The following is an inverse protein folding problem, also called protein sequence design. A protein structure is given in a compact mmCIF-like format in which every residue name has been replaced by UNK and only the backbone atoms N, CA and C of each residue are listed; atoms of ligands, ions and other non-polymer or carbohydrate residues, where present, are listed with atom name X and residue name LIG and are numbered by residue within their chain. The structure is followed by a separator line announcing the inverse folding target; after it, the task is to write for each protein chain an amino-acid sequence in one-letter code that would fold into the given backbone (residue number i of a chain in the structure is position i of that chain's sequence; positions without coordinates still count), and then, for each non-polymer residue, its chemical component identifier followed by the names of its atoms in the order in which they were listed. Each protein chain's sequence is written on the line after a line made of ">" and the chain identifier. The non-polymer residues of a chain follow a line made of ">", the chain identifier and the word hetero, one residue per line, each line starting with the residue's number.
data_IF_525675655235
#
_entry.id   IF_525675655235
#
_cell.length_a   1.000
_cell.length_b   1.000
_cell.length_c   1.000
_cell.angle_alpha   90.00
_cell.angle_beta   90.00
_cell.angle_gamma   90.00
#
_symmetry.space_group_name_H-M   'P 1'
#
loop_
_entity.id
_entity.type
_entity.pdbx_description
1 polymer ?
#
# COMPACT_ATOMS: atom_id res chain seq x y z
N UNK A 1 -31.68 41.76 5.13
CA UNK A 1 -31.73 41.21 6.29
C UNK A 1 -31.17 39.28 5.27
N UNK A 2 -30.35 39.54 5.46
CA UNK A 2 -29.76 38.15 4.77
C UNK A 2 -30.35 36.93 5.92
N UNK A 3 -30.55 35.44 5.33
CA UNK A 3 -31.08 34.48 5.99
C UNK A 3 -30.08 33.41 5.86
N UNK A 4 -29.43 32.72 6.74
CA UNK A 4 -29.00 31.11 6.76
C UNK A 4 -30.17 30.30 6.85
N UNK A 5 -29.82 29.61 6.09
CA UNK A 5 -30.29 28.01 6.20
C UNK A 5 -29.57 26.82 7.10
N UNK A 6 -30.41 26.70 8.57
CA UNK A 6 -29.54 25.50 9.92
C UNK A 6 -29.47 24.34 8.87
N UNK A 7 -28.70 23.40 9.08
CA UNK A 7 -28.13 21.92 8.69
C UNK A 7 -29.13 21.22 9.52
N UNK A 8 -29.29 21.24 10.63
CA UNK A 8 -29.88 20.74 11.50
C UNK A 8 -31.41 20.50 11.45
N UNK A 9 -31.91 21.31 11.08
CA UNK A 9 -33.76 21.61 11.35
C UNK A 9 -33.83 22.04 9.95
N UNK A 10 -33.09 22.51 8.97
CA UNK A 10 -33.67 23.07 7.48
C UNK A 10 -34.46 24.51 7.80
N UNK A 11 -34.73 25.22 8.80
CA UNK A 11 -35.47 26.25 8.46
C UNK A 11 -34.52 27.16 8.65
N UNK A 12 -34.81 28.85 8.07
CA UNK A 12 -34.59 29.75 7.68
C UNK A 12 -34.37 30.62 9.02
N UNK A 13 -33.11 31.86 9.31
CA UNK A 13 -33.03 32.38 10.65
C UNK A 13 -31.83 33.36 10.40
N UNK A 14 -31.62 34.47 10.36
CA UNK A 14 -30.55 35.40 10.82
C UNK A 14 -29.01 35.16 10.97
N UNK A 15 -29.00 35.54 10.27
CA UNK A 15 -27.05 35.28 9.88
C UNK A 15 -26.51 36.01 11.04
N UNK A 16 -27.31 36.94 12.06
CA UNK A 16 -26.91 37.72 12.91
C UNK A 16 -27.05 37.27 14.27
N UNK A 17 -27.91 36.20 14.19
CA UNK A 17 -28.68 35.47 15.78
C UNK A 17 -26.88 34.60 16.20
N UNK A 18 -27.34 34.18 17.39
CA UNK A 18 -25.84 33.42 18.06
C UNK A 18 -26.12 32.33 17.71
N UNK A 19 -27.69 31.06 17.60
CA UNK A 19 -28.01 30.28 17.17
C UNK A 19 -29.40 30.32 16.45
N UNK A 20 -29.83 29.41 16.02
CA UNK A 20 -30.84 28.68 15.49
C UNK A 20 -32.10 29.14 16.73
N UNK A 21 -32.99 29.97 16.45
CA UNK A 21 -33.81 29.93 17.26
C UNK A 21 -35.01 28.86 17.00
N UNK A 22 -34.82 27.66 15.85
CA UNK A 22 -35.82 26.51 15.73
C UNK A 22 -35.04 25.42 16.63
N UNK A 23 -33.27 25.10 16.65
CA UNK A 23 -33.57 24.28 16.46
C UNK A 23 -31.61 24.31 18.10
N UNK A 24 -31.69 25.22 18.09
CA UNK A 24 -30.63 25.97 18.82
C UNK A 24 -29.30 25.16 18.23
N UNK A 25 -28.97 25.22 17.21
CA UNK A 25 -27.94 25.25 16.79
C UNK A 25 -26.83 26.59 16.50
N UNK A 26 -25.75 26.18 17.18
CA UNK A 26 -25.25 27.53 17.01
C UNK A 26 -24.60 27.97 15.92
N UNK A 27 -24.41 29.54 15.40
CA UNK A 27 -24.54 30.10 14.24
C UNK A 27 -22.81 29.82 13.91
N UNK A 28 -22.02 29.95 14.95
CA UNK A 28 -20.63 29.42 14.59
C UNK A 28 -20.40 28.05 13.43
N UNK A 29 -21.09 27.04 13.70
CA UNK A 29 -21.14 25.73 13.50
C UNK A 29 -21.60 25.69 11.87
N UNK A 30 -22.69 26.51 11.95
CA UNK A 30 -23.62 26.73 10.47
C UNK A 30 -22.09 27.23 9.48
N UNK A 31 -21.47 28.40 9.70
CA UNK A 31 -20.81 28.97 8.98
C UNK A 31 -19.75 28.18 8.29
N UNK A 32 -19.01 27.15 9.56
CA UNK A 32 -18.42 26.75 9.58
C UNK A 32 -18.35 25.42 8.37
N UNK A 33 -19.55 24.69 8.38
CA UNK A 33 -20.54 23.85 7.28
C UNK A 33 -20.32 24.40 6.50
N UNK A 34 -21.24 25.80 5.92
CA UNK A 34 -21.19 26.75 4.88
C UNK A 34 -19.70 26.72 4.12
N UNK A 35 -19.01 27.01 4.64
CA UNK A 35 -17.29 27.44 4.04
C UNK A 35 -17.15 25.67 3.51
N UNK A 36 -17.09 24.86 4.13
CA UNK A 36 -16.71 23.59 3.82
C UNK A 36 -16.89 23.16 2.59
N UNK A 37 -18.61 23.38 2.86
CA UNK A 37 -19.11 22.96 1.46
C UNK A 37 -18.88 24.00 0.61
N UNK A 38 -18.61 25.47 0.46
CA UNK A 38 -17.91 26.38 -0.67
C UNK A 38 -16.71 25.76 -0.39
N UNK A 39 -15.86 25.41 -0.16
CA UNK A 39 -14.49 24.80 -0.48
C UNK A 39 -14.53 23.86 -1.39
N UNK A 40 -15.56 22.49 -1.19
CA UNK A 40 -15.51 21.60 -1.89
C UNK A 40 -16.42 21.54 -3.19
N UNK A 41 -17.43 22.84 -3.31
CA UNK A 41 -17.61 23.28 -4.60
C UNK A 41 -16.77 24.07 -5.49
N UNK A 42 -15.47 24.76 -4.86
CA UNK A 42 -14.52 25.37 -5.93
C UNK A 42 -13.56 24.53 -5.91
N UNK A 43 -13.39 23.52 -5.58
CA UNK A 43 -12.45 22.25 -5.94
C UNK A 43 -12.98 21.40 -7.04
N UNK A 44 -13.94 21.17 -6.74
CA UNK A 44 -15.08 20.72 -7.94
C UNK A 44 -15.11 21.64 -9.45
N UNK A 45 -15.13 22.84 -9.06
CA UNK A 45 -15.19 23.92 -10.12
C UNK A 45 -13.46 23.81 -10.96
N UNK A 46 -12.67 24.09 -9.89
CA UNK A 46 -11.75 24.37 -10.95
C UNK A 46 -10.53 22.56 -11.12
N UNK A 47 -11.18 21.37 -11.25
CA UNK A 47 -10.93 20.53 -11.53
C UNK A 47 -11.40 20.26 -13.25
N UNK A 48 -11.83 21.22 -14.03
CA UNK A 48 -12.22 20.77 -15.95
C UNK A 48 -11.22 21.81 -15.92
N UNK A 49 -10.06 21.19 -16.67
CA UNK A 49 -9.48 21.27 -17.90
C UNK A 49 -7.97 21.07 -17.58
N UNK A 50 -7.68 19.91 -17.23
CA UNK A 50 -6.56 19.03 -17.62
C UNK A 50 -6.37 17.64 -16.94
N UNK A 51 -7.09 17.27 -18.01
CA UNK A 51 -7.30 15.98 -17.38
C UNK A 51 -6.19 14.63 -17.43
N UNK A 52 -5.75 15.21 -16.14
CA UNK A 52 -4.28 14.09 -15.57
C UNK A 52 -5.24 12.75 -15.13
N UNK A 53 -4.47 11.48 -15.99
CA UNK A 53 -5.19 10.26 -15.73
C UNK A 53 -4.56 9.89 -14.60
N UNK A 54 -5.27 9.64 -13.63
CA UNK A 54 -4.75 8.42 -12.56
C UNK A 54 -4.39 7.72 -13.17
N UNK A 55 -3.56 7.01 -11.62
CA UNK A 55 -2.40 5.85 -11.64
C UNK A 55 -3.41 4.43 -12.33
N UNK A 56 -4.17 4.38 -11.86
CA UNK A 56 -4.96 3.19 -12.68
C UNK A 56 -5.33 2.87 -13.90
N UNK A 57 -5.83 4.48 -14.33
CA UNK A 57 -6.17 4.87 -15.86
C UNK A 57 -5.20 4.45 -16.46
N UNK A 58 -3.50 4.98 -16.66
CA UNK A 58 -2.64 5.53 -16.85
C UNK A 58 -2.07 3.29 -17.28
N UNK A 59 -2.06 3.02 -15.93
CA UNK A 59 -1.82 1.17 -16.12
C UNK A 59 -2.73 0.46 -16.94
N UNK A 60 -4.13 0.75 -16.78
CA UNK A 60 -5.47 0.43 -17.68
C UNK A 60 -5.03 0.61 -19.49
N UNK A 61 -4.34 1.59 -20.08
CA UNK A 61 -4.12 2.28 -20.62
C UNK A 61 -3.52 1.81 -21.55
N UNK A 62 -1.99 1.46 -20.77
CA UNK A 62 -1.05 0.30 -21.35
C UNK A 62 -1.04 -0.94 -21.97
N UNK A 63 -1.44 -1.56 -20.66
CA UNK A 63 -2.00 -2.75 -20.26
C UNK A 63 -2.32 -3.78 -21.10
N UNK A 64 -4.03 -2.74 -21.74
CA UNK A 64 -4.70 -3.41 -22.74
C UNK A 64 -4.42 -2.74 -23.67
N UNK A 65 -3.50 -2.57 -24.30
CA UNK A 65 -2.82 -2.07 -25.40
C UNK A 65 -3.95 -0.91 -26.11
N UNK A 66 -4.01 0.00 -24.91
CA UNK A 66 -4.93 1.31 -25.73
C UNK A 66 -3.94 2.61 -26.20
N UNK A 67 -2.48 2.24 -25.93
CA UNK A 67 -1.39 3.22 -26.32
C UNK A 67 -1.08 2.72 -27.58
N UNK A 68 0.09 3.14 -28.18
CA UNK A 68 0.98 3.11 -29.20
C UNK A 68 1.61 1.27 -29.28
N UNK A 69 1.38 0.72 -30.34
CA UNK A 69 2.17 -0.13 -30.14
C UNK A 69 3.82 -0.04 -30.38
N UNK A 70 4.17 0.88 -30.80
CA UNK A 70 5.68 1.34 -30.59
C UNK A 70 6.33 1.39 -29.20
N UNK A 71 5.02 2.36 -28.21
CA UNK A 71 5.60 2.34 -27.06
C UNK A 71 5.18 1.24 -26.10
N UNK A 72 4.64 0.45 -26.36
CA UNK A 72 4.16 -1.03 -25.84
C UNK A 72 5.49 -1.92 -25.84
N UNK A 73 6.07 -2.07 -27.06
CA UNK A 73 7.20 -2.89 -27.54
C UNK A 73 8.15 -2.05 -27.05
N UNK A 74 8.73 -0.72 -26.32
CA UNK A 74 9.71 0.04 -25.70
C UNK A 74 9.14 -0.38 -24.23
N UNK A 75 8.20 -0.22 -23.68
CA UNK A 75 8.28 -0.39 -22.77
C UNK A 75 8.24 -1.89 -21.85
N UNK A 76 8.37 -3.00 -22.70
CA UNK A 76 8.90 -4.50 -22.72
C UNK A 76 10.00 -4.58 -22.62
N UNK A 77 10.88 -3.73 -23.79
CA UNK A 77 12.23 -3.77 -23.74
C UNK A 77 12.84 -3.11 -22.65
N UNK A 78 12.48 -1.81 -22.12
CA UNK A 78 12.81 -1.12 -20.84
C UNK A 78 13.05 -1.90 -19.85
N UNK A 79 11.91 -2.97 -19.59
CA UNK A 79 11.76 -3.80 -18.31
C UNK A 79 12.51 -4.82 -18.50
N UNK A 80 12.69 -5.36 -19.79
CA UNK A 80 13.85 -6.35 -19.87
C UNK A 80 15.14 -6.25 -19.53
N UNK A 81 15.69 -5.07 -20.01
CA UNK A 81 17.05 -4.39 -19.77
C UNK A 81 17.17 -3.44 -18.36
N UNK A 82 15.63 -3.69 -17.62
CA UNK A 82 16.52 -2.53 -16.31
C UNK A 82 15.98 -0.68 -16.95
N UNK A 83 16.20 -0.77 -17.84
CA UNK A 83 16.30 1.22 -18.00
C UNK A 83 14.71 1.35 -17.87
N UNK A 84 15.03 2.24 -16.36
CA UNK A 84 13.71 2.66 -15.78
C UNK A 84 13.36 3.70 -15.98
N UNK A 85 14.28 4.66 -16.41
CA UNK A 85 14.34 6.07 -16.62
C UNK A 85 13.29 6.54 -17.99
N UNK A 86 14.44 5.22 -19.14
CA UNK A 86 13.84 5.62 -20.53
C UNK A 86 12.01 4.91 -20.01
N UNK A 87 12.01 3.48 -19.77
CA UNK A 87 10.55 3.21 -19.85
C UNK A 87 9.47 4.18 -18.68
N UNK A 88 9.60 5.08 -17.89
CA UNK A 88 9.40 5.89 -17.09
C UNK A 88 8.72 7.23 -17.96
N UNK A 89 9.97 7.53 -19.05
CA UNK A 89 10.02 8.44 -19.67
C UNK A 89 8.31 8.19 -21.02
N UNK A 90 8.61 6.99 -21.53
CA UNK A 90 7.69 6.24 -22.18
C UNK A 90 6.34 6.37 -21.86
N UNK A 91 6.34 6.05 -20.64
CA UNK A 91 4.94 6.24 -20.00
C UNK A 91 4.09 7.33 -19.91
N UNK A 92 4.94 8.64 -19.42
CA UNK A 92 4.81 10.19 -19.80
C UNK A 92 4.54 10.06 -21.10
N UNK A 93 4.87 10.48 -21.84
CA UNK A 93 5.09 10.98 -23.19
C UNK A 93 3.42 9.99 -24.03
N UNK A 94 3.44 8.62 -23.40
CA UNK A 94 2.17 8.28 -23.84
C UNK A 94 0.45 8.73 -23.28
N UNK A 95 0.50 8.75 -21.75
CA UNK A 95 -0.15 8.89 -21.14
C UNK A 95 0.02 10.47 -20.72
N UNK A 96 0.59 11.36 -20.98
CA UNK A 96 0.80 12.82 -20.54
C UNK A 96 0.58 12.94 -18.62
N UNK A 97 0.69 11.73 -18.15
CA UNK A 97 1.03 11.53 -16.75
C UNK A 97 2.22 12.71 -15.52
N UNK A 98 1.81 12.28 -14.34
CA UNK A 98 3.11 12.83 -13.71
C UNK A 98 3.98 11.36 -13.40
N UNK A 99 4.99 12.49 -13.37
CA UNK A 99 6.24 11.64 -12.45
C UNK A 99 6.79 11.08 -11.74
N UNK A 100 5.56 11.18 -11.14
CA UNK A 100 5.25 10.18 -9.65
C UNK A 100 4.68 8.63 -9.87
N UNK A 101 3.44 9.21 -11.14
CA UNK A 101 2.46 8.73 -11.35
C UNK A 101 3.41 7.49 -12.29
N UNK A 102 4.02 7.95 -13.13
CA UNK A 102 4.48 6.80 -14.25
C UNK A 102 5.83 5.98 -13.39
N UNK A 103 5.84 6.65 -12.01
CA UNK A 103 7.41 5.70 -11.68
C UNK A 103 6.14 4.77 -10.66
N UNK A 104 5.15 5.03 -10.28
CA UNK A 104 4.50 3.91 -9.68
C UNK A 104 3.78 2.67 -10.77
N UNK A 105 3.00 3.26 -12.03
CA UNK A 105 2.54 2.56 -12.92
C UNK A 105 3.84 2.00 -12.91
N UNK A 106 4.68 1.87 -13.55
CA UNK A 106 5.93 1.36 -13.62
C UNK A 106 6.26 -0.07 -13.17
N UNK A 107 6.51 0.43 -11.76
CA UNK A 107 6.56 -0.76 -10.59
C UNK A 107 5.46 -1.65 -11.05
N UNK A 108 4.64 -1.31 -11.22
CA UNK A 108 2.87 -2.38 -11.23
C UNK A 108 3.24 -3.18 -12.45
N UNK A 109 3.81 -2.76 -13.82
CA UNK A 109 4.44 -2.98 -14.98
C UNK A 109 4.93 -3.76 -14.62
N UNK A 110 6.11 -3.82 -14.10
CA UNK A 110 7.26 -4.80 -13.90
C UNK A 110 7.41 -5.91 -12.95
N UNK A 111 6.12 -5.28 -12.10
CA UNK A 111 5.42 -6.53 -11.12
C UNK A 111 4.18 -7.73 -11.72
N UNK A 112 3.43 -6.95 -13.04
CA UNK A 112 2.53 -7.54 -14.05
C UNK A 112 3.85 -8.54 -15.12
N UNK A 113 5.24 -7.90 -15.25
CA UNK A 113 5.52 -8.53 -16.33
C UNK A 113 6.92 -9.67 -16.08
N UNK A 114 7.03 -9.42 -15.01
CA UNK A 114 8.83 -10.59 -14.23
C UNK A 114 7.87 -10.79 -13.25
N UNK A 115 7.26 -11.92 -12.63
CA UNK A 115 6.45 -12.31 -11.27
C UNK A 115 7.45 -13.20 -10.60
N UNK A 116 8.53 -13.39 -11.00
CA UNK A 116 9.90 -13.94 -10.44
C UNK A 116 11.20 -13.29 -10.17
N UNK A 117 11.55 -11.66 -10.55
CA UNK A 117 12.32 -10.67 -9.89
C UNK A 117 11.66 -10.32 -8.50
N UNK A 118 12.80 -11.12 -7.92
CA UNK A 118 12.93 -10.68 -5.81
C UNK A 118 12.46 -9.24 -5.90
N UNK A 119 11.36 -8.91 -5.20
CA UNK A 119 11.57 -7.86 -3.95
C UNK A 119 12.73 -8.66 -2.74
N UNK A 120 13.61 -7.85 -1.81
CA UNK A 120 13.49 -7.40 -0.59
C UNK A 120 13.24 -6.19 -0.82
N UNK A 121 12.49 -5.37 -0.71
CA UNK A 121 12.20 -4.12 0.89
C UNK A 121 10.96 -2.91 0.23
N UNK A 122 9.86 -2.70 0.95
CA UNK A 122 9.63 -2.92 2.36
C UNK A 122 8.28 -2.73 1.91
N UNK A 123 6.92 -3.66 3.22
CA UNK A 123 6.15 -3.20 3.97
C UNK A 123 6.14 -3.91 4.91
N UNK A 124 5.37 -3.74 5.80
CA UNK A 124 4.86 -3.69 7.23
C UNK A 124 4.62 -4.90 7.36
N UNK A 125 5.14 -5.86 8.07
CA UNK A 125 4.93 -7.28 8.86
C UNK A 125 5.87 -7.43 9.59
N UNK A 126 5.66 -6.94 11.49
CA UNK A 126 6.38 -8.03 12.33
C UNK A 126 6.39 -9.43 11.88
N UNK A 127 6.97 -9.52 10.91
CA UNK A 127 7.19 -11.02 10.83
C UNK A 127 7.64 -11.76 12.19
N UNK A 128 7.01 -12.35 12.41
CA UNK A 128 7.22 -13.53 14.21
C UNK A 128 8.26 -14.19 13.72
N UNK A 129 9.03 -14.01 13.06
CA UNK A 129 10.63 -15.03 12.67
C UNK A 129 10.90 -15.55 13.88
N UNK A 130 11.07 -16.29 14.15
CA UNK A 130 11.34 -17.25 15.40
C UNK A 130 12.65 -17.08 15.49
N UNK A 131 13.48 -16.43 16.96
CA UNK A 131 14.48 -16.01 16.85
C UNK A 131 15.37 -17.02 17.97
N UNK A 132 16.63 -17.49 17.94
CA UNK A 132 16.84 -18.55 19.27
C UNK A 132 16.59 -17.30 20.34
N UNK A 133 16.24 -18.12 21.35
CA UNK A 133 16.67 -17.18 22.41
C UNK A 133 18.13 -17.15 23.34
N UNK A 134 18.95 -17.53 22.58
CA UNK A 134 20.21 -17.65 23.83
C UNK A 134 21.17 -16.34 22.45
N UNK A 135 21.32 -16.74 21.42
CA UNK A 135 21.90 -15.58 20.50
C UNK A 135 21.10 -14.96 19.98
N UNK A 136 19.75 -14.98 19.21
CA UNK A 136 19.00 -13.94 18.64
C UNK A 136 19.60 -14.82 16.98
N UNK A 137 19.81 -15.78 16.65
CA UNK A 137 20.04 -16.05 15.66
C UNK A 137 19.00 -16.27 15.23
N UNK A 138 18.99 -15.92 13.89
CA UNK A 138 17.12 -16.34 13.25
C UNK A 138 17.49 -17.97 11.80
N UNK A 139 18.81 -18.62 12.61
CA UNK A 139 19.50 -19.65 11.47
C UNK A 139 18.85 -21.15 12.39
N UNK A 140 17.55 -21.13 12.46
CA UNK A 140 17.01 -22.15 13.81
C UNK A 140 16.54 -23.33 12.77
N UNK A 141 16.31 -24.50 13.58
CA UNK A 141 16.00 -26.05 12.51
C UNK A 141 15.32 -26.54 13.36
N UNK A 142 14.20 -27.20 12.60
CA UNK A 142 13.19 -28.18 13.05
C UNK A 142 13.83 -29.28 13.29
N UNK A 143 13.95 -30.21 14.80
CA UNK A 143 14.37 -31.57 14.63
C UNK A 143 13.37 -32.40 14.20
N UNK A 144 14.10 -32.98 13.20
CA UNK A 144 12.87 -33.71 12.26
C UNK A 144 12.87 -35.71 12.86
N UNK A 145 11.43 -35.41 13.56
CA UNK A 145 10.85 -37.17 14.05
C UNK A 145 11.78 -37.92 13.23
N UNK A 146 11.70 -38.09 11.89
CA UNK A 146 13.37 -38.72 11.30
C UNK A 146 14.21 -38.88 11.74
N UNK A 147 15.11 -38.46 12.56
CA UNK A 147 16.14 -38.77 13.32
C UNK A 147 16.14 -39.34 14.72
N UNK A 148 15.29 -39.34 15.59
CA UNK A 148 14.28 -40.19 16.28
C UNK A 148 14.40 -41.84 16.08
N UNK A 149 13.73 -42.25 15.36
CA UNK A 149 13.68 -43.63 14.84
C UNK A 149 14.83 -44.23 14.67
N UNK A 150 16.48 -43.58 14.53
CA UNK A 150 17.36 -44.50 14.37
C UNK A 150 18.39 -44.76 15.79
N UNK A 151 17.89 -43.52 16.50
CA UNK A 151 18.65 -43.97 17.76
C UNK A 151 18.08 -44.28 19.12
N UNK A 152 16.38 -44.32 18.96
CA UNK A 152 16.03 -45.31 20.05
C UNK A 152 15.66 -46.55 20.45
N UNK A 153 16.77 -47.16 19.63
CA UNK A 153 16.76 -48.55 19.21
C UNK A 153 17.98 -49.55 20.53
N UNK A 154 18.89 -48.64 20.83
CA UNK A 154 19.85 -49.45 21.44
C UNK A 154 19.97 -48.16 22.93
N UNK A 155 19.80 -47.25 23.32
CA UNK A 155 20.28 -46.91 24.47
C UNK A 155 18.79 -46.07 24.95
N UNK A 156 18.72 -46.55 26.54
CA UNK A 156 17.47 -45.98 27.37
C UNK A 156 17.64 -44.54 27.65
N UNK A 157 16.53 -43.60 27.80
CA UNK A 157 16.35 -43.13 29.55
C UNK A 157 17.56 -41.82 29.43
N UNK A 158 18.26 -41.60 28.66
CA UNK A 158 19.02 -39.83 28.92
C UNK A 158 19.76 -39.40 27.45
N UNK A 159 19.07 -39.14 26.86
CA UNK A 159 18.95 -38.29 25.76
C UNK A 159 18.39 -36.98 25.58
N UNK A 160 19.33 -36.28 25.86
CA UNK A 160 18.98 -34.62 25.84
C UNK A 160 18.43 -33.79 24.63
N UNK A 161 17.58 -34.87 24.06
CA UNK A 161 17.06 -34.34 23.09
C UNK A 161 15.51 -34.84 22.88
N UNK A 162 15.25 -35.29 24.22
CA UNK A 162 13.41 -35.21 24.59
C UNK A 162 12.66 -34.19 25.24
N UNK A 163 11.58 -34.03 24.43
CA UNK A 163 10.73 -33.11 24.31
C UNK A 163 11.01 -31.87 23.69
N UNK A 164 12.71 -31.49 23.10
CA UNK A 164 12.82 -30.81 22.46
C UNK A 164 12.03 -30.61 20.59
N UNK A 165 12.02 -29.34 20.06
CA UNK A 165 10.92 -29.40 18.61
C UNK A 165 12.61 -28.79 17.84
N UNK A 166 13.05 -27.74 18.20
CA UNK A 166 13.87 -26.56 17.36
C UNK A 166 15.43 -26.64 18.40
N UNK A 167 16.91 -26.80 17.15
CA UNK A 167 17.85 -26.20 17.21
C UNK A 167 18.34 -25.15 16.33
N UNK A 168 19.05 -24.09 17.08
CA UNK A 168 19.55 -23.10 16.79
C UNK A 168 20.80 -23.92 15.89
N UNK A 169 21.11 -23.03 14.73
CA UNK A 169 22.58 -24.23 14.31
C UNK A 169 23.71 -23.30 14.64
N UNK A 170 23.67 -21.65 14.64
CA UNK A 170 24.88 -20.61 15.23
C UNK A 170 25.26 -21.15 16.50
N UNK A 171 24.53 -21.41 17.78
CA UNK A 171 25.00 -21.48 18.96
C UNK A 171 24.86 -23.26 19.41
N UNK A 172 23.97 -23.45 18.60
CA UNK A 172 23.75 -25.25 19.23
C UNK A 172 22.63 -25.62 20.17
N UNK A 173 21.92 -23.98 21.12
CA UNK A 173 21.09 -24.04 21.75
C UNK A 173 19.58 -24.89 21.43
N UNK A 174 18.66 -25.24 22.32
CA UNK A 174 17.72 -26.57 21.75
C UNK A 174 16.78 -26.17 22.55
N UNK A 175 15.06 -26.31 21.99
CA UNK A 175 14.41 -25.60 22.76
C UNK A 175 13.14 -26.05 22.02
#
# INVERSE_FOLDING_TARGET
>A
MSLIKCPECEKMFSEFADMCPNCGCPTEKVKELNIDNSIQKIEKTQFEKTTIMDRREVFDYIMNGKGSMESFYKIHHCVDNNDWEEGQKTIIEETGCDENIAKWVWTDILHSLNPKAENPISSSSENHIPTCPNCKSINIQRISASKRWLSTGLFGLASSDIGKTMKCKNCGYKW
#
